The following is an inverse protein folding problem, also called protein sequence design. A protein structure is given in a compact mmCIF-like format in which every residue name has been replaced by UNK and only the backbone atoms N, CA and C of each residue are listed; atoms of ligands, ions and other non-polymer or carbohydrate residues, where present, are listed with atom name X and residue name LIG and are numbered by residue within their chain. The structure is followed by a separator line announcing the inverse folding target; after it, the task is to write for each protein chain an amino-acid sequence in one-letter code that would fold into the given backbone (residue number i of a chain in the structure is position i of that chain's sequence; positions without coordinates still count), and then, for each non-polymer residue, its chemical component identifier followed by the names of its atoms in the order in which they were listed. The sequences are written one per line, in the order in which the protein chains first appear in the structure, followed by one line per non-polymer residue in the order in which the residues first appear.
data_IF_612726153887
#
_entry.id   IF_612726153887
#
_cell.length_a   1.000
_cell.length_b   1.000
_cell.length_c   1.000
_cell.angle_alpha   90.00
_cell.angle_beta   90.00
_cell.angle_gamma   90.00
#
_symmetry.space_group_name_H-M   'P 1'
#
loop_
_entity.id
_entity.type
_entity.pdbx_description
1 polymer ?
#
# COMPACT_ATOMS: atom_id res chain seq x y z
N UNK A 1 -8.02 -2.08 10.14
CA UNK A 1 -7.27 -3.23 9.40
C UNK A 1 -7.96 -3.62 8.01
N UNK A 2 -7.41 -4.04 7.24
CA UNK A 2 -7.91 -4.87 5.87
C UNK A 2 -6.96 -6.27 5.63
N UNK A 3 -8.16 -6.96 5.41
CA UNK A 3 -7.45 -8.33 5.27
C UNK A 3 -6.53 -8.34 3.90
N UNK A 4 -6.60 -7.62 2.76
CA UNK A 4 -5.91 -7.63 1.51
C UNK A 4 -4.37 -7.05 2.16
N UNK A 5 -4.71 -5.99 2.79
CA UNK A 5 -3.21 -5.41 3.37
C UNK A 5 -2.19 -6.31 3.71
N UNK A 6 -2.26 -6.87 5.13
CA UNK A 6 -1.92 -7.57 5.91
C UNK A 6 -1.58 -9.45 5.70
N UNK A 7 -2.81 -9.82 4.97
CA UNK A 7 -2.39 -11.03 4.32
C UNK A 7 -1.69 -11.13 3.47
N UNK A 8 -1.63 -10.28 2.23
CA UNK A 8 -0.38 -9.72 1.50
C UNK A 8 1.62 -9.84 1.88
N UNK A 9 1.35 -8.86 2.59
CA UNK A 9 2.41 -9.33 4.18
C UNK A 9 2.74 -10.37 4.26
N UNK A 10 2.20 -11.59 5.17
CA UNK A 10 2.39 -12.58 5.62
C UNK A 10 2.77 -13.32 4.42
N UNK A 11 2.16 -13.47 3.37
CA UNK A 11 2.50 -14.25 2.60
C UNK A 11 3.69 -14.31 2.10
N UNK A 12 4.39 -12.50 1.67
CA UNK A 12 5.45 -12.13 1.38
C UNK A 12 6.10 -12.72 2.28
N UNK A 13 6.28 -12.56 4.25
CA UNK A 13 7.07 -12.77 5.10
C UNK A 13 7.21 -15.02 5.41
N UNK A 14 6.22 -15.15 4.32
CA UNK A 14 6.24 -17.02 4.91
C UNK A 14 7.33 -17.63 3.32
N UNK A 15 7.11 -16.55 2.60
CA UNK A 15 7.89 -17.07 1.40
C UNK A 15 9.17 -16.26 0.83
N UNK A 16 9.30 -14.91 1.73
CA UNK A 16 10.90 -14.32 1.79
C UNK A 16 11.33 -14.19 2.70
N UNK A 17 12.52 -14.64 2.95
CA UNK A 17 13.51 -13.67 4.29
C UNK A 17 13.92 -12.40 3.64
N UNK A 18 13.41 -12.00 5.35
CA UNK A 18 13.87 -10.41 5.19
C UNK A 18 14.30 -10.19 6.52
N UNK A 19 15.20 -9.12 6.93
CA UNK A 19 15.91 -8.61 7.74
C UNK A 19 14.78 -7.88 8.48
N UNK A 20 13.76 -7.05 8.26
CA UNK A 20 13.08 -6.56 9.05
C UNK A 20 12.04 -6.04 8.29
N UNK A 21 10.80 -5.57 9.12
CA UNK A 21 9.87 -5.13 8.43
C UNK A 21 9.51 -4.01 9.19
N UNK A 22 9.30 -2.87 8.72
CA UNK A 22 8.67 -1.86 8.65
C UNK A 22 7.47 -2.22 9.12
N UNK A 23 6.93 -1.36 10.29
CA UNK A 23 5.87 -1.51 10.67
C UNK A 23 5.83 -0.28 11.91
N UNK A 24 4.59 0.37 11.63
CA UNK A 24 4.52 1.61 12.58
C UNK A 24 3.34 1.05 13.56
N UNK A 25 3.89 0.67 15.11
CA UNK A 25 2.85 0.50 15.82
C UNK A 25 2.50 1.37 17.31
N UNK A 26 1.62 1.48 17.53
CA UNK A 26 1.38 2.40 18.57
C UNK A 26 2.16 2.08 20.34
N UNK A 27 2.22 3.05 20.58
CA UNK A 27 3.48 3.03 21.75
C UNK A 27 2.43 2.17 23.64
N UNK A 28 1.01 2.42 23.31
CA UNK A 28 0.48 1.60 24.11
C UNK A 28 -0.56 0.43 23.65
N UNK A 29 0.77 -0.01 22.59
CA UNK A 29 0.51 -1.93 22.13
C UNK A 29 0.13 -2.34 23.22
N UNK A 30 0.68 -2.37 23.96
CA UNK A 30 0.59 -3.41 25.58
C UNK A 30 -1.14 -3.64 26.03
N UNK A 31 -1.47 -2.63 25.89
CA UNK A 31 -2.76 -2.22 26.61
C UNK A 31 -4.15 -2.73 25.63
N UNK A 32 -3.36 -2.84 23.99
CA UNK A 32 -3.99 -3.00 23.07
C UNK A 32 -4.74 -4.41 22.92
N UNK A 33 -3.21 -5.31 23.45
CA UNK A 33 -2.98 -7.19 23.79
C UNK A 33 -4.05 -6.90 25.07
N UNK A 34 -3.93 -6.43 25.52
CA UNK A 34 -5.11 -7.00 26.60
C UNK A 34 -6.82 -6.79 26.75
N UNK A 35 -6.84 -5.68 25.38
CA UNK A 35 -8.28 -5.49 25.18
C UNK A 35 -8.56 -6.21 23.90
N UNK A 36 -7.19 -7.29 23.14
CA UNK A 36 -7.75 -7.97 22.34
C UNK A 36 -8.22 -9.43 22.89
N UNK A 37 -7.67 -9.78 24.18
CA UNK A 37 -8.11 -10.89 24.44
C UNK A 37 -9.98 -10.77 25.06
N UNK A 38 -10.05 -9.99 25.50
CA UNK A 38 -11.59 -9.29 25.55
C UNK A 38 -12.45 -9.80 24.62
N UNK A 39 -11.74 -8.88 23.19
CA UNK A 39 -12.80 -9.08 21.99
C UNK A 39 -12.63 -10.46 21.52
N UNK A 40 -11.95 -11.15 21.73
CA UNK A 40 -11.91 -12.75 20.85
C UNK A 40 -12.94 -13.37 21.82
N UNK A 41 -13.35 -13.16 23.16
CA UNK A 41 -14.39 -13.73 23.56
C UNK A 41 -15.58 -13.14 23.48
N UNK A 42 -15.86 -12.07 22.74
CA UNK A 42 -16.76 -11.32 22.14
C UNK A 42 -17.50 -12.10 20.75
N UNK A 43 -16.03 -12.13 20.02
CA UNK A 43 -16.13 -12.48 18.25
C UNK A 43 -16.86 -13.52 18.24
N UNK A 44 -17.24 -14.80 19.66
CA UNK A 44 -17.99 -16.04 18.81
C UNK A 44 -19.42 -15.70 19.06
N UNK A 45 -19.96 -14.44 19.28
CA UNK A 45 -21.74 -14.35 19.79
C UNK A 45 -22.38 -13.63 18.71
N UNK A 46 -22.01 -13.13 17.19
CA UNK A 46 -22.37 -12.07 16.53
C UNK A 46 -21.69 -11.65 14.83
N UNK A 47 -22.79 -11.88 14.15
CA UNK A 47 -22.06 -12.10 12.40
C UNK A 47 -21.71 -10.50 12.09
N UNK A 48 -21.64 -9.27 12.77
CA UNK A 48 -20.84 -8.18 12.57
C UNK A 48 -19.58 -8.31 13.29
N UNK A 49 -18.78 -8.90 14.31
CA UNK A 49 -17.86 -9.48 14.36
C UNK A 49 -16.88 -10.76 12.98
N UNK A 50 -17.61 -10.76 12.63
CA UNK A 50 -16.70 -12.00 11.72
C UNK A 50 -15.39 -11.05 10.85
N UNK A 51 -15.94 -9.76 10.74
CA UNK A 51 -14.43 -8.93 10.11
C UNK A 51 -13.44 -9.09 11.12
N UNK A 52 -13.94 -8.73 11.88
CA UNK A 52 -13.27 -7.72 12.79
C UNK A 52 -12.05 -9.31 13.44
N UNK A 53 -13.01 -10.32 13.87
CA UNK A 53 -11.91 -11.80 13.94
C UNK A 53 -11.29 -12.27 12.98
N UNK A 54 -11.38 -12.07 11.67
CA UNK A 54 -10.66 -12.32 10.46
C UNK A 54 -9.55 -11.53 10.45
N UNK A 55 -9.89 -10.06 10.54
CA UNK A 55 -8.72 -9.18 10.84
C UNK A 55 -7.50 -9.28 11.98
N UNK A 56 -8.13 -9.68 13.19
CA UNK A 56 -7.42 -9.86 14.27
C UNK A 56 -7.09 -11.28 14.04
N UNK A 57 -7.27 -12.31 13.23
CA UNK A 57 -6.43 -13.94 12.98
C UNK A 57 -5.52 -13.55 12.09
N UNK A 58 -5.79 -12.33 11.40
CA UNK A 58 -4.61 -12.14 10.00
C UNK A 58 -3.46 -11.29 10.80
N UNK A 59 -3.81 -10.64 11.53
CA UNK A 59 -2.50 -9.78 12.22
C UNK A 59 -2.45 -10.72 13.41
N UNK A 60 -2.42 -11.68 13.97
CA UNK A 60 -2.03 -13.04 14.46
C UNK A 60 -0.95 -13.67 13.97
N UNK A 61 -1.56 -13.86 13.00
CA UNK A 61 -0.75 -14.64 11.71
C UNK A 61 0.67 -14.06 11.89
N UNK A 62 0.41 -12.62 10.70
CA UNK A 62 1.48 -11.77 10.89
C UNK A 62 2.72 -11.54 12.22
N UNK A 63 2.29 -11.24 13.27
CA UNK A 63 2.67 -11.63 14.33
C UNK A 63 3.47 -12.44 14.60
N UNK A 64 2.84 -14.00 14.29
CA UNK A 64 3.58 -15.17 14.65
C UNK A 64 4.78 -15.63 13.84
N UNK A 65 4.43 -15.08 12.48
CA UNK A 65 5.13 -14.94 11.59
C UNK A 65 6.59 -14.32 11.88
N UNK A 66 6.96 -12.99 11.94
CA UNK A 66 7.47 -12.58 12.42
C UNK A 66 8.53 -13.06 13.57
N UNK A 67 7.99 -12.96 14.86
CA UNK A 67 8.24 -14.10 16.13
C UNK A 67 8.87 -15.48 15.31
N UNK A 68 8.33 -16.02 15.36
CA UNK A 68 9.15 -17.83 14.46
C UNK A 68 10.18 -17.02 13.71
N UNK A 69 10.36 -16.58 12.96
CA UNK A 69 11.32 -15.79 11.91
C UNK A 69 12.73 -15.07 12.81
N UNK A 70 12.14 -14.19 14.00
CA UNK A 70 13.04 -13.32 14.42
C UNK A 70 13.29 -11.87 13.59
N UNK A 71 12.06 -11.80 12.62
CA UNK A 71 12.43 -10.81 11.93
C UNK A 71 12.19 -9.38 12.92
N UNK A 72 13.30 -8.56 12.66
CA UNK A 72 13.26 -6.91 13.36
C UNK A 72 12.00 -6.44 12.71
N UNK A 73 11.43 -5.83 14.00
CA UNK A 73 10.38 -4.61 13.82
C UNK A 73 10.47 -3.67 13.80
N UNK A 74 10.56 -2.64 12.58
CA UNK A 74 11.48 -1.02 12.95
C UNK A 74 10.21 -0.35 12.48
N UNK A 75 9.98 0.88 13.60
CA UNK A 75 9.01 2.12 13.04
C UNK A 75 10.32 2.96 12.38
N UNK A 76 8.97 3.64 11.19
CA UNK A 76 9.43 4.23 10.07
C UNK A 76 9.02 5.47 10.63
N UNK A 77 9.59 7.22 10.17
CA UNK A 77 9.37 8.13 10.55
C UNK A 77 9.83 8.94 9.50
N UNK A 78 9.17 9.78 8.90
CA UNK A 78 9.53 11.08 8.34
C UNK A 78 11.32 12.04 8.60
N UNK A 79 12.22 11.63 7.35
CA UNK A 79 13.68 11.99 7.47
C UNK A 79 14.52 10.75 7.78
N UNK A 80 13.68 9.34 8.10
CA UNK A 80 15.09 8.49 8.17
C UNK A 80 15.00 7.98 6.98
N UNK A 81 16.75 7.81 6.80
CA UNK A 81 16.92 6.70 5.28
C UNK A 81 17.75 5.41 5.64
N UNK A 82 17.17 4.49 4.82
CA UNK A 82 17.92 3.41 5.02
C UNK A 82 18.28 2.96 3.67
N UNK A 83 19.79 2.65 3.98
CA UNK A 83 20.47 2.65 2.88
C UNK A 83 20.51 1.10 2.63
N UNK A 84 21.03 0.33 1.44
CA UNK A 84 21.55 -0.68 1.15
C UNK A 84 22.73 -0.73 0.77
N UNK A 85 23.29 0.34 0.04
CA UNK A 85 24.58 0.28 -0.37
C UNK A 85 24.59 1.89 -0.49
N UNK A 86 25.55 2.14 -1.51
CA UNK A 86 26.54 3.57 -2.10
C UNK A 86 25.40 3.88 -2.93
N UNK A 87 24.61 3.38 -3.76
CA UNK A 87 23.73 3.65 -5.31
C UNK A 87 22.48 3.26 -4.79
N UNK A 88 21.95 2.64 -3.54
CA UNK A 88 20.57 2.34 -3.36
C UNK A 88 20.07 2.98 -1.72
N UNK A 89 19.26 4.10 -1.84
CA UNK A 89 18.74 4.69 -0.60
C UNK A 89 16.93 4.94 -0.78
N UNK A 90 16.76 4.16 0.34
CA UNK A 90 15.19 4.41 0.80
C UNK A 90 14.78 5.49 1.89
N UNK A 91 14.73 6.90 1.33
CA UNK A 91 14.05 8.02 2.30
C UNK A 91 12.46 7.70 2.64
N UNK A 92 12.58 8.06 3.84
CA UNK A 92 10.99 7.97 4.41
C UNK A 92 10.72 9.43 4.31
N UNK A 93 9.67 9.54 3.68
CA UNK A 93 8.74 11.00 3.69
C UNK A 93 7.85 11.48 4.46
N UNK A 94 6.97 10.16 4.79
CA UNK A 94 5.82 10.20 5.61
C UNK A 94 5.71 8.81 6.37
N UNK A 95 5.20 8.65 7.46
CA UNK A 95 4.14 9.91 8.38
C UNK A 95 5.31 10.73 9.36
N UNK A 96 4.92 12.00 9.78
CA UNK A 96 5.46 12.56 10.53
C UNK A 96 4.97 12.17 11.83
N UNK A 97 5.66 11.74 13.06
CA UNK A 97 5.14 11.75 14.54
C UNK A 97 3.69 12.12 14.56
N UNK A 98 3.58 13.08 14.67
CA UNK A 98 1.60 13.64 14.75
C UNK A 98 1.28 13.38 13.68
N UNK A 99 1.08 12.90 12.57
CA UNK A 99 0.31 12.02 11.66
C UNK A 99 0.00 10.80 12.02
N UNK A 100 0.92 10.06 12.62
CA UNK A 100 0.52 8.93 13.31
C UNK A 100 0.19 8.85 14.71
N UNK A 101 0.40 9.76 15.28
CA UNK A 101 -0.76 9.80 16.42
C UNK A 101 -1.93 9.82 16.21
N UNK A 102 -2.50 11.24 15.75
CA UNK A 102 -3.43 11.45 14.64
C UNK A 102 -4.36 10.14 14.31
N UNK A 103 -3.84 9.40 13.39
CA UNK A 103 -4.26 8.26 12.99
C UNK A 103 -4.56 7.12 14.44
N UNK A 104 -3.57 7.07 15.08
CA UNK A 104 -4.01 5.93 16.27
C UNK A 104 -4.91 6.75 17.42
N UNK A 105 -5.38 8.11 17.18
CA UNK A 105 -6.35 8.74 17.95
C UNK A 105 -7.18 8.31 17.19
N UNK A 106 -7.65 8.27 16.49
CA UNK A 106 -8.54 8.58 15.71
C UNK A 106 -9.65 6.85 15.48
N UNK A 107 -8.50 6.12 15.01
CA UNK A 107 -8.67 4.20 15.64
C UNK A 107 -9.01 4.21 16.75
N UNK A 108 -8.95 4.99 17.96
CA UNK A 108 -9.40 4.28 19.18
C UNK A 108 -10.57 5.49 19.32
N UNK A 109 -11.39 6.63 18.90
CA UNK A 109 -12.16 7.19 19.23
C UNK A 109 -13.53 6.49 18.22
N UNK A 110 -12.94 5.75 16.43
CA UNK A 110 -13.56 5.05 16.12
C UNK A 110 -14.32 3.33 16.52
N UNK A 111 -13.43 3.14 17.34
CA UNK A 111 -13.62 2.05 18.19
C UNK A 111 -14.59 2.39 19.52
N UNK A 112 -14.07 3.39 20.18
CA UNK A 112 -14.97 3.66 21.73
C UNK A 112 -16.78 4.23 20.86
N UNK A 113 -16.99 5.36 19.63
CA UNK A 113 -17.66 5.40 19.25
C UNK A 113 -18.88 4.08 18.44
N UNK A 114 -17.77 3.00 18.04
CA UNK A 114 -18.57 2.16 17.43
C UNK A 114 -18.94 1.02 18.60
N UNK A 115 -18.75 1.09 19.96
CA UNK A 115 -19.19 0.76 21.16
C UNK A 115 -20.03 1.33 21.39
N UNK A 116 -21.05 2.52 21.10
CA UNK A 116 -21.77 2.67 21.25
C UNK A 116 -23.53 3.81 20.65
N UNK A 117 -22.96 2.87 18.91
CA UNK A 117 -24.06 3.39 18.27
C UNK A 117 -24.75 4.52 17.71
N UNK A 118 -24.09 5.39 17.14
CA UNK A 118 -25.16 5.75 15.92
C UNK A 118 -24.44 7.33 15.18
N UNK A 119 -24.23 7.34 14.07
CA UNK A 119 -24.82 8.35 13.00
C UNK A 119 -24.46 10.08 13.50
N UNK A 120 -23.54 10.62 13.25
CA UNK A 120 -23.35 11.45 12.16
C UNK A 120 -21.73 12.25 12.26
N UNK A 121 -21.43 11.79 11.30
CA UNK A 121 -20.09 12.81 10.99
C UNK A 121 -20.17 12.72 9.73
N UNK A 122 -19.75 13.70 8.48
CA UNK A 122 -19.48 13.65 7.22
C UNK A 122 -18.28 13.38 7.55
N UNK A 123 -17.79 12.19 6.67
CA UNK A 123 -16.48 11.82 7.06
C UNK A 123 -15.20 12.81 6.07
N UNK A 124 -14.51 13.18 6.66
CA UNK A 124 -13.30 13.97 5.46
C UNK A 124 -13.04 12.99 4.24
N UNK A 125 -13.02 13.50 3.16
CA UNK A 125 -12.47 13.11 2.34
C UNK A 125 -10.99 11.66 2.37
N UNK A 126 -10.67 12.18 2.99
CA UNK A 126 -9.28 11.23 3.52
C UNK A 126 -9.68 10.74 4.72
N UNK A 127 -9.04 9.73 5.25
CA UNK A 127 -9.35 9.61 7.01
C UNK A 127 -7.75 9.70 7.41
N UNK A 128 -7.75 10.14 8.64
CA UNK A 128 -5.57 10.52 9.34
C UNK A 128 -5.35 8.65 9.41
N UNK A 129 -5.91 7.84 9.27
CA UNK A 129 -5.56 6.72 8.33
C UNK A 129 -4.71 6.73 7.27
N UNK A 130 -4.74 7.18 6.42
CA UNK A 130 -4.27 7.28 5.21
C UNK A 130 -3.20 8.37 4.80
N UNK A 131 -3.76 9.19 5.70
CA UNK A 131 -2.70 10.28 5.87
C UNK A 131 -1.40 10.08 6.72
N UNK A 132 -1.45 8.96 7.65
CA UNK A 132 -0.30 8.25 8.18
C UNK A 132 0.31 7.39 7.26
N UNK A 133 0.06 7.29 5.78
CA UNK A 133 0.50 6.26 5.13
C UNK A 133 2.28 6.67 5.12
N UNK A 134 2.78 5.10 5.10
CA UNK A 134 4.37 5.50 4.85
C UNK A 134 4.83 5.76 3.09
N UNK A 135 5.33 6.91 3.15
CA UNK A 135 5.44 7.57 1.57
C UNK A 135 7.25 7.07 1.79
N UNK A 136 7.76 5.98 0.59
CA UNK A 136 9.16 5.94 0.41
C UNK A 136 9.52 6.52 -0.97
N UNK A 137 10.57 7.33 -0.92
CA UNK A 137 11.42 7.72 -2.04
C UNK A 137 12.19 6.63 -2.15
N UNK A 138 12.26 6.52 -3.31
CA UNK A 138 14.00 5.62 -3.71
C UNK A 138 14.88 6.34 -4.44
N UNK A 139 15.89 6.97 -3.49
CA UNK A 139 17.11 7.42 -4.62
C UNK A 139 17.78 5.84 -5.13
N UNK A 140 18.00 6.56 -6.37
CA UNK A 140 19.08 5.25 -7.23
C UNK A 140 20.50 6.66 -7.93
N UNK A 141 21.67 6.20 -7.22
CA UNK A 141 22.48 6.86 -7.96
C UNK A 141 22.62 8.00 -7.77
N UNK A 142 22.34 8.42 -6.69
CA UNK A 142 21.83 10.10 -5.97
C UNK A 142 20.77 10.44 -6.54
N UNK A 143 19.49 10.02 -7.18
CA UNK A 143 19.00 10.92 -7.88
C UNK A 143 17.39 10.21 -7.61
N UNK A 144 16.30 10.82 -7.17
CA UNK A 144 15.14 10.77 -7.36
C UNK A 144 14.66 9.70 -8.37
N UNK A 145 14.06 8.21 -8.36
CA UNK A 145 13.96 7.26 -8.78
C UNK A 145 12.29 6.58 -9.18
N UNK A 146 12.00 6.48 -7.77
CA UNK A 146 11.07 5.71 -7.98
C UNK A 146 10.27 6.49 -6.23
N UNK A 147 8.54 6.36 -6.88
CA UNK A 147 7.99 7.13 -5.14
C UNK A 147 6.80 5.71 -4.93
N UNK A 148 7.20 5.36 -3.59
CA UNK A 148 5.66 4.46 -3.18
C UNK A 148 5.03 5.04 -2.59
N UNK A 149 3.72 5.43 -2.45
CA UNK A 149 2.86 6.16 -1.43
C UNK A 149 1.47 5.14 -0.48
N UNK A 150 2.17 4.04 -0.61
CA UNK A 150 0.73 3.23 0.16
C UNK A 150 -0.72 3.83 -0.23
N UNK A 151 -1.45 4.29 0.61
CA UNK A 151 -2.79 4.74 0.45
C UNK A 151 -2.81 6.34 0.59
N UNK A 152 -1.91 6.85 0.20
CA UNK A 152 -1.77 8.48 1.01
C UNK A 152 -2.54 9.17 0.01
N UNK A 153 -3.36 10.45 0.16
CA UNK A 153 -4.33 11.33 -0.20
C UNK A 153 -3.13 12.23 -1.19
N UNK A 154 -3.48 12.67 -2.21
CA UNK A 154 -2.92 13.79 -3.00
C UNK A 154 -2.29 14.78 -2.19
N UNK A 155 -2.92 15.32 -1.10
CA UNK A 155 -2.77 16.38 -0.24
C UNK A 155 -1.17 16.07 0.54
N UNK A 156 -0.92 14.72 0.94
CA UNK A 156 0.04 14.37 2.24
C UNK A 156 1.09 13.66 1.03
N UNK A 157 0.81 13.31 -0.50
CA UNK A 157 1.54 13.04 -1.28
C UNK A 157 2.71 14.46 -1.98
N UNK A 158 1.73 15.43 -2.12
CA UNK A 158 2.46 16.83 -2.48
C UNK A 158 3.46 17.36 -1.03
N UNK A 159 3.15 17.32 -0.32
CA UNK A 159 3.78 17.96 0.76
C UNK A 159 5.06 17.29 1.42
N UNK A 160 4.92 15.65 0.74
CA UNK A 160 5.78 15.19 1.11
C UNK A 160 6.92 15.20 0.25
N UNK A 161 7.35 14.94 -1.30
CA UNK A 161 7.62 14.99 -2.22
C UNK A 161 8.30 16.48 -2.56
N UNK A 162 7.73 17.84 -2.34
CA UNK A 162 8.20 18.76 -2.68
C UNK A 162 7.80 18.90 -4.29
N UNK A 163 9.18 19.90 -5.12
CA UNK A 163 8.78 19.81 -6.28
C UNK A 163 9.85 18.61 -7.26
N UNK A 164 9.36 17.20 -6.75
CA UNK A 164 10.64 16.29 -7.26
C UNK A 164 9.59 15.73 -8.58
N UNK A 165 10.28 14.89 -9.32
CA UNK A 165 10.08 14.14 -10.28
C UNK A 165 10.34 12.79 -10.20
N UNK A 166 9.66 11.59 -10.47
CA UNK A 166 10.12 10.42 -10.32
C UNK A 166 9.74 9.43 -11.99
N UNK A 167 11.29 8.38 -12.21
CA UNK A 167 10.66 6.97 -13.67
C UNK A 167 10.12 6.22 -13.04
N UNK A 168 9.80 6.05 -11.77
CA UNK A 168 8.39 4.90 -11.55
C UNK A 168 7.32 5.52 -10.04
N UNK A 169 5.97 5.40 -10.22
CA UNK A 169 5.42 5.83 -9.20
C UNK A 169 4.47 4.67 -9.20
N UNK A 170 4.78 3.81 -7.66
CA UNK A 170 3.42 3.35 -7.46
C UNK A 170 2.09 4.12 -7.03
N UNK A 171 1.13 3.78 -7.81
CA UNK A 171 -0.29 4.55 -7.50
C UNK A 171 -0.86 4.75 -6.52
N UNK A 172 -1.01 5.42 -5.31
CA UNK A 172 -1.75 5.23 -4.29
C UNK A 172 -3.09 4.39 -4.40
N UNK A 173 -3.27 3.90 -3.10
CA UNK A 173 -4.83 3.69 -2.88
C UNK A 173 -6.04 2.39 -4.30
N UNK A 174 -5.16 1.63 -4.53
CA UNK A 174 -5.20 1.26 -5.92
C UNK A 174 -5.65 2.23 -7.05
N UNK A 175 -5.91 3.40 -7.12
CA UNK A 175 -6.24 4.40 -8.19
C UNK A 175 -7.39 4.84 -7.42
N UNK A 176 -7.86 4.69 -6.58
CA UNK A 176 -8.78 5.89 -5.72
C UNK A 176 -8.33 7.29 -6.28
N UNK A 177 -9.52 7.74 -6.46
CA UNK A 177 -9.62 9.83 -7.03
C UNK A 177 -9.39 10.31 -6.08
N UNK A 178 -9.55 10.36 -4.88
CA UNK A 178 -8.24 10.99 -3.76
C UNK A 178 -7.43 10.61 -3.53
N UNK A 179 -6.38 9.62 -4.20
CA UNK A 179 -5.11 9.57 -4.48
C UNK A 179 -4.56 10.35 -5.27
N UNK A 180 -4.16 10.87 -6.44
CA UNK A 180 -3.79 11.69 -7.56
C UNK A 180 -4.74 13.35 -7.57
N UNK A 181 -4.07 14.23 -8.26
CA UNK A 181 -4.71 14.70 -9.11
C UNK A 181 -4.32 15.62 -9.88
N UNK A 182 -4.68 16.48 -10.98
CA UNK A 182 -3.94 16.87 -12.02
C UNK A 182 -2.41 18.17 -11.64
N UNK A 183 -2.68 18.50 -10.61
CA UNK A 183 -1.45 18.92 -10.46
C UNK A 183 -0.15 18.25 -9.80
N UNK A 184 -0.51 17.07 -8.72
CA UNK A 184 0.54 16.18 -8.74
C UNK A 184 0.89 15.18 -10.03
N UNK A 185 0.50 14.75 -10.40
CA UNK A 185 0.81 13.88 -11.21
C UNK A 185 1.44 14.48 -12.82
N UNK A 186 1.37 15.78 -12.67
CA UNK A 186 2.66 16.48 -13.82
C UNK A 186 3.63 16.96 -12.88
N UNK A 187 3.38 17.18 -11.99
CA UNK A 187 4.40 17.22 -11.39
C UNK A 187 5.42 16.09 -10.71
N UNK A 188 5.07 15.04 -10.93
CA UNK A 188 5.61 13.30 -10.63
C UNK A 188 6.14 13.20 -11.89
N UNK A 189 4.96 13.29 -13.13
CA UNK A 189 5.14 13.29 -14.45
C UNK A 189 5.83 11.58 -14.45
N UNK A 190 5.73 10.35 -14.41
CA UNK A 190 6.22 9.17 -13.99
C UNK A 190 6.33 8.51 -15.26
N UNK A 191 7.43 8.22 -15.69
CA UNK A 191 7.11 7.62 -17.05
C UNK A 191 7.19 6.19 -16.80
N UNK A 192 6.53 5.18 -15.82
CA UNK A 192 6.25 4.01 -15.44
C UNK A 192 5.10 4.44 -14.10
N UNK A 193 4.10 3.62 -14.41
CA UNK A 193 2.72 3.70 -13.01
C UNK A 193 2.53 2.07 -13.18
N UNK A 194 2.62 1.71 -11.22
CA UNK A 194 2.07 0.78 -10.96
C UNK A 194 0.23 0.67 -10.06
N UNK A 195 -0.46 -0.08 -10.98
CA UNK A 195 -1.47 0.00 -10.14
C UNK A 195 -0.99 -1.31 -9.21
N UNK A 196 -1.41 -1.20 -7.95
CA UNK A 196 -1.98 -2.74 -7.41
C UNK A 196 -3.26 -2.63 -6.69
N UNK A 197 -4.46 -3.57 -7.80
CA UNK A 197 -5.39 -3.48 -8.53
C UNK A 197 -6.09 -4.75 -8.46
N UNK A 198 -6.76 -4.91 -7.78
CA UNK A 198 -7.97 -6.51 -8.48
C UNK A 198 -9.00 -5.85 -9.03
N UNK A 199 -9.83 -6.92 -8.58
CA UNK A 199 -11.51 -6.55 -8.63
C UNK A 199 -12.24 -6.07 -6.94
N UNK A 200 -12.75 -5.41 -7.22
CA UNK A 200 -13.16 -4.80 -5.93
C UNK A 200 -14.37 -3.76 -6.24
N UNK A 201 -15.16 -3.73 -4.83
CA UNK A 201 -16.47 -3.46 -5.48
C UNK A 201 -16.83 -1.71 -5.17
N UNK A 202 -15.58 -1.36 -4.80
CA UNK A 202 -15.34 0.29 -4.68
C UNK A 202 -15.11 0.63 -6.33
N UNK A 203 -15.19 0.71 -7.27
CA UNK A 203 -14.84 0.91 -8.66
C UNK A 203 -13.22 1.49 -9.10
N UNK A 204 -12.12 0.80 -8.61
CA UNK A 204 -11.17 0.68 -8.35
C UNK A 204 -10.04 0.65 -9.86
N UNK A 205 -9.38 0.73 -10.88
CA UNK A 205 -9.24 2.21 -10.51
C UNK A 205 -10.29 2.84 -11.04
N UNK A 206 -10.08 4.33 -10.61
CA UNK A 206 -10.99 5.33 -11.25
C UNK A 206 -10.84 5.93 -12.20
N UNK A 207 -11.74 6.11 -13.34
CA UNK A 207 -11.59 6.26 -14.71
C UNK A 207 -11.07 7.62 -14.52
N UNK A 208 -10.87 8.87 -14.07
CA UNK A 208 -10.27 9.49 -14.11
C UNK A 208 -8.24 9.93 -13.67
N UNK A 209 -8.27 9.12 -12.70
CA UNK A 209 -6.99 8.33 -12.10
C UNK A 209 -6.07 8.05 -13.77
N UNK A 210 -6.92 6.73 -14.39
CA UNK A 210 -6.54 6.71 -15.85
C UNK A 210 -6.55 7.54 -16.59
N UNK A 211 -6.76 8.29 -16.77
CA UNK A 211 -7.10 9.73 -17.72
C UNK A 211 -5.60 10.74 -17.34
N UNK A 212 -5.72 10.90 -16.39
CA UNK A 212 -4.38 11.78 -15.73
C UNK A 212 -3.46 10.96 -16.29
N UNK A 213 -3.24 9.61 -16.19
CA UNK A 213 -2.51 9.12 -16.71
C UNK A 213 -1.72 8.67 -17.93
N UNK A 214 -2.78 8.72 -18.82
CA UNK A 214 -2.20 8.97 -20.23
C UNK A 214 -2.09 10.40 -20.69
N UNK A 215 -2.62 11.17 -19.93
CA UNK A 215 -2.49 12.58 -20.29
C UNK A 215 -0.58 13.14 -19.85
N UNK A 216 0.03 12.66 -18.86
CA UNK A 216 1.13 13.24 -18.88
C UNK A 216 2.40 11.10 -19.49
N UNK A 217 1.70 10.48 -20.46
CA UNK A 217 2.03 10.15 -21.01
C UNK A 217 2.34 8.68 -20.16
N UNK A 218 2.45 8.01 -19.40
CA UNK A 218 2.99 7.15 -18.09
C UNK A 218 2.65 6.30 -18.84
N UNK A 219 3.36 4.96 -19.02
CA UNK A 219 3.13 3.18 -18.91
C UNK A 219 2.66 3.05 -17.80
N UNK A 220 1.44 2.03 -17.98
CA UNK A 220 0.45 1.75 -16.77
C UNK A 220 0.86 0.30 -16.48
N UNK A 221 1.21 -0.42 -15.41
CA UNK A 221 1.21 -1.89 -15.18
C UNK A 221 -0.08 -1.82 -14.12
N UNK A 222 -0.59 -2.95 -13.98
CA UNK A 222 -1.12 -3.79 -13.20
C UNK A 222 -0.98 -4.60 -12.37
N UNK A 223 -1.17 -4.93 -10.97
CA UNK A 223 -1.40 -6.52 -10.25
C UNK A 223 -1.87 -7.37 -10.52
N UNK A 224 -3.76 -7.21 -11.07
CA UNK A 224 -4.22 -8.11 -11.39
C UNK A 224 -5.65 -7.72 -12.62
N UNK A 225 -6.18 -8.49 -12.50
CA UNK A 225 -7.51 -8.13 -13.78
C UNK A 225 -8.43 -7.03 -13.24
N UNK A 226 -9.05 -6.50 -13.80
CA UNK A 226 -10.31 -5.94 -13.73
C UNK A 226 -10.46 -5.06 -15.30
N UNK A 227 -11.93 -4.70 -14.71
CA UNK A 227 -12.51 -4.36 -15.60
C UNK A 227 -11.53 -3.23 -17.03
N UNK A 228 -10.73 -2.26 -16.38
CA UNK A 228 -10.01 -1.35 -16.82
C UNK A 228 -8.66 -2.07 -17.01
N UNK A 229 -8.11 -3.43 -16.23
CA UNK A 229 -7.11 -4.10 -16.56
C UNK A 229 -6.88 -5.35 -16.95
N UNK A 230 -6.86 -5.24 -18.25
CA UNK A 230 -7.36 -6.63 -19.30
C UNK A 230 -5.82 -6.96 -19.81
N UNK A 231 -5.42 -8.47 -19.91
CA UNK A 231 -4.51 -9.39 -20.33
C UNK A 231 -4.48 -9.48 -21.80
N UNK A 232 -5.34 -9.15 -22.54
CA UNK A 232 -5.39 -8.78 -23.93
C UNK A 232 -4.02 -8.82 -24.46
N UNK A 233 -3.12 -9.45 -24.43
CA UNK A 233 -1.64 -9.50 -25.50
C UNK A 233 -1.79 -10.00 -26.62
N UNK A 234 -1.78 -9.04 -27.44
CA UNK A 234 -1.71 -10.11 -29.16
C UNK A 234 -0.57 -9.82 -29.33
N UNK A 235 0.48 -11.48 -29.69
CA UNK A 235 2.01 -11.34 -30.08
C UNK A 235 1.94 -11.00 -31.11
N UNK A 236 2.62 -10.02 -31.70
CA UNK A 236 3.24 -9.50 -33.26
C UNK A 236 4.88 -9.66 -32.86
N UNK A 237 4.95 -10.36 -33.38
CA UNK A 237 6.44 -10.81 -33.23
C UNK A 237 7.84 -9.78 -33.29
N UNK A 238 8.38 -9.43 -32.70
CA UNK A 238 9.93 -8.90 -32.57
C UNK A 238 10.44 -9.32 -31.04
N UNK A 239 11.76 -9.91 -30.46
CA UNK A 239 12.36 -9.42 -29.70
C UNK A 239 12.02 -10.07 -28.34
N UNK A 240 13.02 -10.88 -28.08
CA UNK A 240 13.24 -11.33 -26.49
C UNK A 240 14.16 -10.62 -25.51
N UNK A 241 13.34 -10.56 -24.66
CA UNK A 241 14.23 -10.32 -23.01
C UNK A 241 13.25 -10.68 -22.07
N UNK A 242 13.35 -11.89 -21.18
CA UNK A 242 12.78 -12.19 -20.04
C UNK A 242 13.82 -13.05 -19.12
N UNK A 243 13.61 -12.29 -17.96
CA UNK A 243 14.16 -13.34 -16.79
C UNK A 243 13.56 -12.83 -15.54
N UNK A 244 13.55 -13.83 -13.88
CA UNK A 244 14.60 -14.66 -13.28
C UNK A 244 13.33 -16.08 -13.60
N UNK A 245 13.91 -17.04 -12.91
CA UNK A 245 13.69 -18.27 -13.37
C UNK A 245 13.41 -19.79 -12.01
N UNK A 246 13.56 -18.54 -10.88
CA UNK A 246 14.04 -19.39 -9.50
C UNK A 246 13.02 -19.89 -8.77
N UNK A 247 11.90 -19.53 -8.40
CA UNK A 247 10.77 -20.43 -7.57
C UNK A 247 9.33 -20.41 -8.58
N UNK A 248 8.96 -21.49 -8.18
CA UNK A 248 7.56 -22.41 -9.21
C UNK A 248 6.30 -21.04 -8.46
N UNK A 249 5.97 -20.54 -9.42
CA UNK A 249 4.78 -19.89 -9.21
C UNK A 249 4.16 -20.47 -8.85
N UNK A 250 2.99 -19.86 -7.42
CA UNK A 250 1.98 -20.71 -6.93
C UNK A 250 0.79 -21.13 -8.12
N UNK A 251 0.50 -22.24 -7.78
CA UNK A 251 -0.08 -23.32 -8.50
C UNK A 251 -1.41 -22.11 -9.45
N UNK A 252 -1.34 -21.84 -10.74
CA UNK A 252 -2.34 -21.37 -11.77
C UNK A 252 -1.32 -19.71 -12.25
N UNK A 253 -0.61 -19.47 -11.40
CA UNK A 253 0.38 -17.72 -11.98
C UNK A 253 1.57 -18.12 -13.12
N UNK A 254 0.80 -17.69 -14.44
CA UNK A 254 1.49 -17.29 -15.78
C UNK A 254 1.89 -16.27 -15.39
N UNK A 255 3.52 -15.74 -15.92
CA UNK A 255 4.05 -14.86 -15.88
C UNK A 255 3.51 -13.85 -16.99
N UNK A 256 3.17 -12.86 -16.69
CA UNK A 256 2.68 -12.22 -17.74
C UNK A 256 3.90 -11.12 -18.31
N UNK A 257 4.07 -10.82 -19.87
CA UNK A 257 4.69 -10.06 -20.22
C UNK A 257 4.74 -8.74 -20.02
N UNK A 258 5.60 -7.59 -19.58
CA UNK A 258 5.09 -6.70 -19.37
C UNK A 258 5.43 -5.57 -20.51
N UNK A 259 5.67 -6.08 -21.72
CA UNK A 259 5.55 -5.78 -22.90
C UNK A 259 4.24 -5.66 -23.35
N UNK A 260 3.41 -6.43 -23.10
CA UNK A 260 2.02 -6.43 -23.62
C UNK A 260 1.37 -5.85 -22.49
N UNK A 261 1.26 -5.68 -21.33
CA UNK A 261 0.68 -4.96 -20.15
C UNK A 261 0.87 -3.38 -20.46
N UNK A 262 0.79 -3.23 -22.19
CA UNK A 262 0.17 -1.56 -22.16
C UNK A 262 -1.43 -1.75 -22.86
N UNK A 263 -2.00 -1.09 -21.42
CA UNK A 263 -2.93 0.18 -21.82
C UNK A 263 -2.26 1.33 -22.58
N UNK A 264 -2.07 1.05 -23.59
CA UNK A 264 -2.79 2.34 -24.55
C UNK A 264 -4.29 2.76 -24.92
N UNK A 265 -4.01 3.38 -23.31
CA UNK A 265 -5.22 4.26 -23.53
C UNK A 265 -4.99 5.12 -24.29
#
# INVERSE_FOLDING_TARGET
MDSDHIGGLVNVLKNIEVEYVVLNIPSNWDKWLEKRDYFRKLSEKTIYFGKFADNLSITEELLNVIENKRIALIPLFEGEDISHNEDFLLRVLSPTFERLEAAWADEVLERAVAEEILETAKASPTTPRNDASIILELIYKNKPYALFTSDASAGVIKEAIGNTSYEFLKIPHHGSKFGLDEELIKQIRPKTAYLSVGDNPYGHPATEVLEMLKNVGAKVYCSNRTKYCKRDCKYNGFGNLCHRKDKDPRPNWKPVDSKKCLYNL
#
